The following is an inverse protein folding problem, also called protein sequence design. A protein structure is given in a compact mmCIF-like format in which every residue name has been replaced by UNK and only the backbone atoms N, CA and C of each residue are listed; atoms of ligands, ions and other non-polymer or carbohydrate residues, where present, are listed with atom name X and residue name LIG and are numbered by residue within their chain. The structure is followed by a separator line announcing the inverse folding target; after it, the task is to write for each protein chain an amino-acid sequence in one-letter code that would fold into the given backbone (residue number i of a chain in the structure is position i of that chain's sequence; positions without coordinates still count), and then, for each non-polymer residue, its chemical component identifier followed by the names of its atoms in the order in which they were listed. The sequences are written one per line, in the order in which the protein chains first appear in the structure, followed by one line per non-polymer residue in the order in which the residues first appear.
data_IF_111275295609
#
_entry.id   IF_111275295609
#
_cell.length_a   1.000
_cell.length_b   1.000
_cell.length_c   1.000
_cell.angle_alpha   90.00
_cell.angle_beta   90.00
_cell.angle_gamma   90.00
#
_symmetry.space_group_name_H-M   'P 1'
#
loop_
_entity.id
_entity.type
_entity.pdbx_description
1 polymer ?
#
# COMPACT_ATOMS: atom_id res chain seq x y z
N UNK A 1 -33.60 1.52 20.05
CA UNK A 1 -33.22 1.57 18.49
C UNK A 1 -31.73 1.62 18.00
N UNK A 2 -30.74 1.44 16.55
CA UNK A 2 -29.93 2.23 16.27
C UNK A 2 -29.97 3.85 16.34
N UNK A 3 -29.52 4.95 16.74
CA UNK A 3 -29.55 5.75 15.59
C UNK A 3 -28.21 6.79 14.94
N UNK A 4 -28.50 6.77 13.91
CA UNK A 4 -27.57 7.55 12.86
C UNK A 4 -27.79 8.85 12.64
N UNK A 5 -26.53 9.34 12.49
CA UNK A 5 -26.10 10.93 12.17
C UNK A 5 -25.75 11.10 10.65
N UNK A 6 -26.46 11.68 9.73
CA UNK A 6 -26.11 11.85 8.37
C UNK A 6 -25.86 13.52 8.16
N UNK A 7 -24.51 13.27 7.82
CA UNK A 7 -23.98 14.92 7.89
C UNK A 7 -23.18 14.84 6.00
N UNK A 8 -24.49 16.32 5.46
CA UNK A 8 -24.01 16.16 3.61
C UNK A 8 -24.36 17.53 3.82
N UNK A 9 -23.49 18.57 2.88
CA UNK A 9 -23.96 19.89 2.45
C UNK A 9 -24.87 19.52 1.08
N UNK A 10 -25.00 18.33 0.84
CA UNK A 10 -26.02 18.45 -0.52
C UNK A 10 -27.22 17.80 0.15
N UNK A 11 -28.43 18.36 0.21
CA UNK A 11 -29.76 18.25 0.68
C UNK A 11 -29.90 16.68 0.44
N UNK A 12 -30.10 16.68 -1.35
CA UNK A 12 -30.35 15.34 -1.72
C UNK A 12 -29.82 14.32 -1.35
N UNK A 13 -28.68 14.16 -1.11
CA UNK A 13 -27.82 12.91 -0.42
C UNK A 13 -28.28 12.22 0.86
N UNK A 14 -28.29 13.67 2.04
CA UNK A 14 -29.10 13.67 2.87
C UNK A 14 -30.04 12.82 3.33
N UNK A 15 -31.39 13.49 2.17
CA UNK A 15 -32.21 12.85 1.85
C UNK A 15 -32.59 11.14 1.77
N UNK A 16 -31.52 10.99 0.91
CA UNK A 16 -31.56 9.92 0.34
C UNK A 16 -30.88 8.44 1.36
N UNK A 17 -29.91 9.48 1.99
CA UNK A 17 -29.54 8.22 2.79
C UNK A 17 -30.25 8.10 4.29
N UNK A 18 -31.05 9.07 4.64
CA UNK A 18 -31.94 8.75 5.43
C UNK A 18 -33.23 8.14 5.10
N UNK A 19 -33.81 8.05 3.83
CA UNK A 19 -34.82 7.36 3.79
C UNK A 19 -34.20 5.29 3.36
N UNK A 20 -33.01 5.32 2.75
CA UNK A 20 -32.65 4.20 3.43
C UNK A 20 -32.18 3.46 4.15
N UNK A 21 -31.61 4.50 4.97
CA UNK A 21 -31.60 3.79 6.54
C UNK A 21 -32.44 3.61 7.30
N UNK A 22 -33.48 4.42 7.19
CA UNK A 22 -34.92 4.51 7.54
C UNK A 22 -35.58 2.92 7.42
N UNK A 23 -35.47 2.56 6.24
CA UNK A 23 -36.03 1.33 5.46
C UNK A 23 -35.34 0.18 6.07
N UNK A 24 -33.65 0.50 6.50
CA UNK A 24 -33.55 -0.72 7.67
C UNK A 24 -33.67 -0.71 8.94
N UNK A 25 -34.89 -0.15 9.08
CA UNK A 25 -35.29 0.87 10.91
C UNK A 25 -34.68 1.00 11.69
N UNK A 26 -33.90 2.07 11.17
CA UNK A 26 -32.46 2.60 12.03
C UNK A 26 -33.30 4.04 11.85
N UNK A 27 -33.03 4.97 12.83
CA UNK A 27 -33.67 6.21 13.22
C UNK A 27 -32.75 6.92 12.85
N UNK A 28 -32.92 7.81 12.19
CA UNK A 28 -31.80 8.94 10.91
C UNK A 28 -32.23 9.94 11.41
N UNK A 29 -31.07 11.05 11.79
CA UNK A 29 -31.18 12.41 11.62
C UNK A 29 -30.39 12.60 10.63
N UNK A 30 -30.39 14.34 10.27
CA UNK A 30 -29.44 14.51 9.04
C UNK A 30 -29.22 16.23 9.29
N UNK A 31 -27.88 16.53 8.92
CA UNK A 31 -27.27 17.76 9.41
C UNK A 31 -26.77 18.00 8.25
N UNK A 32 -27.08 19.51 7.60
CA UNK A 32 -26.37 19.78 6.39
C UNK A 32 -25.19 21.16 6.73
N UNK A 33 -24.54 20.88 8.24
CA UNK A 33 -23.60 21.69 8.58
C UNK A 33 -22.48 21.01 9.61
N UNK A 34 -21.17 21.37 9.62
CA UNK A 34 -20.26 20.68 10.74
C UNK A 34 -21.31 21.35 12.05
N UNK A 35 -21.40 22.46 12.15
CA UNK A 35 -21.76 23.15 13.29
C UNK A 35 -23.10 22.59 13.94
N UNK A 36 -24.52 22.55 13.29
CA UNK A 36 -25.47 21.57 13.42
C UNK A 36 -25.02 20.38 13.81
N UNK A 37 -24.20 19.77 12.99
CA UNK A 37 -23.96 18.33 13.15
C UNK A 37 -23.23 18.01 15.22
N UNK A 38 -22.66 19.15 15.39
CA UNK A 38 -21.79 18.97 16.49
C UNK A 38 -22.80 19.14 18.00
N UNK A 39 -23.92 20.10 17.71
CA UNK A 39 -24.84 20.70 18.46
C UNK A 39 -26.37 19.42 18.78
N UNK A 40 -25.93 18.37 17.75
CA UNK A 40 -26.56 17.11 17.46
C UNK A 40 -25.87 15.97 18.02
N UNK A 41 -24.78 16.23 18.65
CA UNK A 41 -23.92 15.20 18.93
C UNK A 41 -23.40 15.27 20.22
N UNK A 42 -23.69 16.92 21.09
CA UNK A 42 -24.13 17.63 22.33
C UNK A 42 -25.24 16.88 23.00
N UNK A 43 -26.12 17.12 22.24
CA UNK A 43 -27.49 17.02 22.81
C UNK A 43 -28.29 15.50 22.71
N UNK A 44 -27.51 14.69 22.15
CA UNK A 44 -27.79 12.82 21.86
C UNK A 44 -27.00 11.84 21.04
N UNK A 45 -26.79 11.18 21.95
CA UNK A 45 -25.92 9.87 21.40
C UNK A 45 -26.81 9.65 20.15
N UNK A 46 -25.11 8.78 19.14
CA UNK A 46 -25.62 8.10 17.77
C UNK A 46 -24.75 7.22 17.75
N UNK A 47 -25.19 6.02 17.39
CA UNK A 47 -24.38 4.83 17.21
C UNK A 47 -23.33 5.04 16.30
N UNK A 48 -23.46 5.80 15.09
CA UNK A 48 -23.25 5.86 13.85
C UNK A 48 -23.60 7.02 13.18
N UNK A 49 -21.78 7.54 12.84
CA UNK A 49 -22.23 8.85 12.40
C UNK A 49 -21.69 8.64 10.63
N UNK A 50 -22.54 9.32 9.85
CA UNK A 50 -22.02 8.60 8.13
C UNK A 50 -21.76 10.45 7.67
N UNK A 51 -20.50 11.10 7.48
CA UNK A 51 -20.19 12.74 7.43
C UNK A 51 -19.56 12.33 5.94
N UNK A 52 -19.98 13.83 5.06
CA UNK A 52 -18.88 13.84 3.97
C UNK A 52 -18.25 14.43 4.40
N UNK A 53 -16.92 14.19 3.57
CA UNK A 53 -15.44 15.06 3.99
C UNK A 53 -15.63 16.55 3.43
N UNK A 54 -16.34 16.55 2.38
CA UNK A 54 -16.31 18.16 1.70
C UNK A 54 -17.77 18.77 2.41
N UNK A 55 -17.40 18.87 3.58
CA UNK A 55 -18.90 19.94 3.85
C UNK A 55 -18.43 21.09 3.56
N UNK A 56 -18.93 21.86 2.76
CA UNK A 56 -19.16 23.33 1.90
C UNK A 56 -18.73 24.53 3.16
N UNK A 57 -18.68 24.40 4.00
CA UNK A 57 -17.79 25.36 5.22
C UNK A 57 -16.59 24.79 4.93
N UNK A 58 -16.07 26.03 6.78
CA UNK A 58 -14.79 25.72 6.99
C UNK A 58 -14.49 24.53 7.70
N UNK A 59 -14.88 23.56 8.04
CA UNK A 59 -14.33 22.41 8.78
C UNK A 59 -14.80 21.16 8.00
N UNK A 60 -13.77 20.11 7.56
CA UNK A 60 -14.21 19.17 6.93
C UNK A 60 -14.50 17.81 7.20
N UNK A 61 -15.02 17.19 7.31
CA UNK A 61 -15.70 15.62 7.76
C UNK A 61 -14.14 15.24 8.47
N UNK A 62 -13.22 15.42 7.80
CA UNK A 62 -11.90 14.26 8.76
C UNK A 62 -11.97 15.63 9.70
N UNK A 63 -11.80 16.59 9.95
CA UNK A 63 -12.09 17.25 11.28
C UNK A 63 -12.54 17.37 12.08
N UNK A 64 -14.45 17.04 11.72
CA UNK A 64 -15.11 16.62 12.06
C UNK A 64 -15.30 15.34 12.69
N UNK A 65 -14.65 14.53 12.36
CA UNK A 65 -14.31 13.02 12.74
C UNK A 65 -13.20 13.16 14.19
N UNK A 66 -12.23 14.13 13.78
CA UNK A 66 -11.20 13.93 14.97
C UNK A 66 -11.53 14.51 16.01
N UNK A 67 -12.82 15.69 16.26
CA UNK A 67 -12.96 16.35 16.95
C UNK A 67 -14.28 14.90 18.18
N UNK A 68 -14.96 14.27 17.29
CA UNK A 68 -15.99 13.43 18.10
C UNK A 68 -15.19 12.34 18.64
N UNK A 69 -14.36 11.97 18.07
CA UNK A 69 -12.99 11.05 18.67
C UNK A 69 -13.01 11.76 19.82
N UNK A 70 -12.31 12.76 19.59
CA UNK A 70 -11.59 13.59 21.00
C UNK A 70 -12.59 13.59 22.13
N UNK A 71 -13.91 13.95 22.21
CA UNK A 71 -15.60 13.92 22.47
C UNK A 71 -15.59 12.47 23.14
N UNK A 72 -14.95 11.28 22.40
CA UNK A 72 -15.22 9.87 23.09
C UNK A 72 -16.74 9.70 22.89
N UNK A 73 -17.44 10.11 21.72
CA UNK A 73 -18.79 9.63 21.85
C UNK A 73 -19.32 8.60 21.20
N UNK A 74 -18.57 7.55 21.65
CA UNK A 74 -18.70 5.92 21.16
C UNK A 74 -19.65 6.27 20.18
N UNK A 75 -19.23 6.69 18.81
CA UNK A 75 -20.15 6.18 18.13
C UNK A 75 -19.02 5.80 16.55
N UNK A 76 -19.57 4.78 15.78
CA UNK A 76 -18.67 4.65 14.53
C UNK A 76 -18.59 5.87 13.59
N UNK A 77 -17.73 5.91 12.95
CA UNK A 77 -17.70 7.17 11.85
C UNK A 77 -17.95 6.50 10.19
N UNK A 78 -18.30 7.00 9.48
CA UNK A 78 -18.02 6.46 8.18
C UNK A 78 -18.05 7.41 7.27
N UNK A 79 -16.85 7.77 6.19
CA UNK A 79 -16.98 8.63 5.92
C UNK A 79 -17.30 8.84 4.51
N UNK A 80 -18.13 10.00 3.59
CA UNK A 80 -18.12 9.96 1.83
C UNK A 80 -17.46 10.96 1.33
N UNK A 81 -17.31 10.63 0.08
CA UNK A 81 -16.52 11.75 -0.61
C UNK A 81 -16.83 11.32 -1.89
N UNK A 82 -16.96 12.54 -2.41
CA UNK A 82 -17.23 12.84 -4.48
C UNK A 82 -16.20 13.02 -5.10
N UNK A 83 -14.70 13.57 -4.30
CA UNK A 83 -13.73 14.38 -4.84
C UNK A 83 -12.30 13.57 -3.46
N UNK A 84 -11.98 12.10 -3.58
CA UNK A 84 -11.36 11.32 -2.49
C UNK A 84 -10.37 11.73 -3.40
N UNK A 85 -8.78 12.48 -2.74
CA UNK A 85 -7.78 12.07 -2.87
C UNK A 85 -7.14 10.99 -2.07
N UNK A 86 -6.22 10.18 -2.84
CA UNK A 86 -5.72 9.08 -1.75
C UNK A 86 -5.05 9.49 -0.52
N UNK A 87 -4.56 10.29 -0.47
CA UNK A 87 -3.98 11.34 0.84
C UNK A 87 -5.39 11.54 1.94
N UNK A 88 -6.36 11.90 1.34
CA UNK A 88 -7.64 12.52 2.31
C UNK A 88 -8.20 11.03 2.42
N UNK A 89 -8.27 10.46 1.67
CA UNK A 89 -8.69 8.72 2.28
C UNK A 89 -7.86 8.23 3.85
N UNK A 90 -6.33 8.40 2.73
CA UNK A 90 -5.34 7.93 4.19
C UNK A 90 -5.69 8.25 5.69
N UNK A 91 -5.46 9.77 5.22
CA UNK A 91 -5.91 10.76 6.39
C UNK A 91 -7.19 10.62 7.63
N UNK A 92 -8.38 10.10 6.62
CA UNK A 92 -9.55 9.23 7.47
C UNK A 92 -8.91 8.10 8.17
N UNK A 93 -8.99 7.18 7.71
CA UNK A 93 -8.53 6.13 8.45
C UNK A 93 -7.39 6.32 9.92
N UNK A 94 -6.50 7.17 9.22
CA UNK A 94 -5.52 7.85 10.46
C UNK A 94 -5.88 8.12 11.57
N UNK A 95 -7.33 8.72 11.55
CA UNK A 95 -8.05 9.76 12.51
C UNK A 95 -9.02 8.88 13.02
N UNK A 96 -9.39 7.42 13.02
CA UNK A 96 -9.99 6.57 13.55
C UNK A 96 -11.22 6.44 12.87
N UNK A 97 -11.67 6.73 11.85
CA UNK A 97 -12.86 6.25 11.04
C UNK A 97 -13.23 5.22 10.83
N UNK A 98 -14.20 4.45 11.10
CA UNK A 98 -14.70 2.94 10.95
C UNK A 98 -14.56 2.49 8.99
N UNK A 99 -15.02 3.16 8.37
CA UNK A 99 -14.93 2.95 6.81
C UNK A 99 -14.70 4.21 6.27
N UNK A 100 -14.88 4.25 4.60
CA UNK A 100 -14.69 5.18 3.83
C UNK A 100 -15.38 4.96 2.69
N UNK A 101 -16.44 5.98 2.14
CA UNK A 101 -17.36 5.35 0.92
C UNK A 101 -17.27 6.28 -0.18
N UNK A 102 -16.50 6.26 -1.36
CA UNK A 102 -16.73 7.43 -2.42
C UNK A 102 -18.12 7.40 -2.99
N UNK A 103 -18.48 8.72 -3.16
CA UNK A 103 -19.80 8.90 -4.26
C UNK A 103 -18.84 8.85 -5.83
N UNK A 104 -19.72 8.19 -7.23
CA UNK A 104 -21.32 7.96 -6.34
C UNK A 104 -21.03 6.25 -5.99
N UNK A 105 -21.95 6.34 -4.87
CA UNK A 105 -22.04 4.33 -3.79
C UNK A 105 -23.41 4.22 -4.28
N UNK A 106 -22.98 2.93 -4.02
CA UNK A 106 -23.88 1.82 -4.11
C UNK A 106 -25.20 1.27 -2.61
N UNK A 107 -26.39 1.56 -2.90
CA UNK A 107 -26.93 1.95 -1.74
C UNK A 107 -26.67 0.33 -0.68
N UNK A 108 -26.42 -0.85 -1.50
CA UNK A 108 -26.48 -1.72 -0.63
C UNK A 108 -24.77 -1.99 0.00
N UNK A 109 -24.32 -1.68 -0.63
CA UNK A 109 -22.32 -0.95 0.01
C UNK A 109 -22.91 -0.29 1.24
N UNK A 110 -23.25 0.83 1.09
CA UNK A 110 -23.54 1.82 1.95
C UNK A 110 -24.24 0.61 3.40
N UNK A 111 -25.43 0.28 3.17
CA UNK A 111 -26.52 -0.13 4.11
C UNK A 111 -25.16 -1.40 4.80
N UNK A 112 -24.28 -2.24 3.66
CA UNK A 112 -23.52 -3.09 4.41
C UNK A 112 -22.35 -2.98 5.22
N UNK A 113 -21.94 -1.30 5.14
CA UNK A 113 -20.87 -0.96 5.53
C UNK A 113 -21.32 -0.53 7.36
N UNK A 114 -23.02 0.24 7.27
CA UNK A 114 -23.21 0.73 8.15
C UNK A 114 -23.63 -0.41 9.18
N UNK A 115 -24.08 -1.81 8.60
CA UNK A 115 -24.79 -2.44 9.84
C UNK A 115 -23.15 -3.44 9.91
N UNK A 116 -21.99 -3.20 9.67
CA UNK A 116 -21.02 -3.77 10.04
C UNK A 116 -20.61 -2.90 11.14
N UNK A 117 -20.12 -1.17 11.18
CA UNK A 117 -20.54 -0.44 11.88
C UNK A 117 -21.20 -0.75 13.53
N UNK A 118 -22.49 -0.99 13.27
CA UNK A 118 -23.09 -0.71 14.41
C UNK A 118 -23.52 -2.30 15.10
N UNK A 119 -22.67 -3.35 14.73
CA UNK A 119 -22.83 -4.45 14.99
C UNK A 119 -21.23 -4.53 16.46
N UNK A 120 -20.75 -3.73 16.15
CA UNK A 120 -19.65 -3.56 17.50
C UNK A 120 -19.04 -4.91 17.70
N UNK A 121 -17.75 -5.37 17.15
CA UNK A 121 -17.02 -6.18 17.95
C UNK A 121 -16.57 -7.17 16.67
N UNK A 122 -15.56 -6.64 15.75
CA UNK A 122 -13.82 -6.50 14.90
C UNK A 122 -13.39 -5.68 14.45
N UNK A 123 -12.80 -5.10 15.38
CA UNK A 123 -11.63 -4.50 14.51
C UNK A 123 -11.16 -4.61 12.88
N UNK A 124 -11.89 -4.09 12.06
CA UNK A 124 -11.13 -4.55 10.48
C UNK A 124 -11.92 -4.75 9.31
N UNK A 125 -12.30 -3.21 9.09
CA UNK A 125 -11.67 -3.28 7.20
C UNK A 125 -11.96 -2.12 6.70
N UNK A 126 -11.51 -1.08 6.76
CA UNK A 126 -11.38 0.03 5.51
C UNK A 126 -10.72 -0.44 4.72
N UNK A 127 -11.35 -1.14 3.55
CA UNK A 127 -11.10 -1.32 2.32
C UNK A 127 -11.78 -1.81 1.11
N UNK A 128 -12.81 -1.34 1.10
CA UNK A 128 -13.51 -1.90 -0.07
C UNK A 128 -13.21 -1.14 -1.15
N UNK A 129 -13.28 -0.23 -1.43
CA UNK A 129 -13.18 1.14 -2.29
C UNK A 129 -11.88 1.10 -2.76
N UNK A 130 -10.50 1.55 -2.25
CA UNK A 130 -9.21 1.53 -1.92
C UNK A 130 -8.94 0.10 -2.98
N UNK A 131 -9.44 -0.92 -2.11
CA UNK A 131 -8.95 -2.50 -2.91
C UNK A 131 -9.26 -2.71 -4.09
N UNK A 132 -10.41 -1.85 -4.75
CA UNK A 132 -10.22 -2.34 -6.25
C UNK A 132 -9.40 -1.34 -7.45
N UNK A 133 -9.24 -0.73 -6.91
CA UNK A 133 -8.09 0.44 -7.43
C UNK A 133 -6.55 0.00 -7.24
N UNK A 134 -6.55 -0.42 -6.41
CA UNK A 134 -4.97 -0.97 -6.28
C UNK A 134 -4.83 -2.61 -6.14
N UNK A 135 -6.49 -3.17 -7.07
CA UNK A 135 -6.14 -4.67 -7.41
C UNK A 135 -6.54 -4.87 -8.69
N UNK A 136 -6.90 -3.40 -9.23
CA UNK A 136 -6.83 -3.96 -10.61
C UNK A 136 -5.32 -3.34 -11.21
N UNK A 137 -4.90 -2.16 -10.56
CA UNK A 137 -3.68 -1.64 -11.13
C UNK A 137 -2.67 -1.94 -10.31
N UNK A 138 -2.64 -3.07 -9.45
CA UNK A 138 -1.37 -3.76 -9.09
C UNK A 138 -1.25 -5.32 -9.18
N UNK A 139 -2.37 -5.95 -9.24
CA UNK A 139 -2.48 -6.95 -9.44
C UNK A 139 -2.38 -8.11 -8.04
N UNK A 140 -2.19 -7.69 -6.97
CA UNK A 140 -2.44 -7.47 -5.57
C UNK A 140 -4.20 -7.73 -5.57
N UNK A 141 -4.39 -9.24 -4.65
CA UNK A 141 -5.92 -9.48 -4.61
C UNK A 141 -5.47 -10.00 -3.14
N UNK A 142 -6.74 -9.66 -2.30
CA UNK A 142 -7.45 -9.96 -1.13
C UNK A 142 -7.94 -8.74 0.03
N UNK A 143 -8.97 -9.46 0.63
CA UNK A 143 -9.76 -8.40 1.42
C UNK A 143 -9.43 -8.69 3.00
N UNK A 144 -8.72 -9.37 3.47
CA UNK A 144 -8.60 -10.03 4.64
C UNK A 144 -7.87 -8.69 5.65
N UNK A 145 -8.33 -8.21 7.05
CA UNK A 145 -7.64 -7.54 7.61
C UNK A 145 -6.21 -7.21 7.04
N UNK A 146 -4.91 -8.25 7.17
CA UNK A 146 -4.14 -8.07 6.94
C UNK A 146 -3.21 -7.86 5.66
N UNK A 147 -4.40 -8.13 4.59
CA UNK A 147 -3.93 -7.45 3.37
C UNK A 147 -4.59 -6.05 3.32
N UNK A 148 -5.31 -5.74 4.37
CA UNK A 148 -5.80 -4.14 4.35
C UNK A 148 -4.92 -3.59 5.19
N UNK A 149 -3.82 -4.00 6.43
CA UNK A 149 -3.26 -2.97 6.73
C UNK A 149 -1.72 -3.49 5.52
N UNK A 150 -1.52 -4.15 4.97
CA UNK A 150 -0.57 -4.21 4.06
C UNK A 150 -0.54 -2.89 3.40
N UNK A 151 -1.80 -3.16 2.20
CA UNK A 151 -2.64 -1.50 1.36
C UNK A 151 -2.03 -0.47 2.48
N UNK A 152 -2.66 -0.16 3.14
CA UNK A 152 -2.17 1.13 4.09
C UNK A 152 -0.85 1.50 3.93
N UNK A 153 0.01 0.36 4.62
CA UNK A 153 1.49 0.68 4.44
C UNK A 153 1.68 0.99 3.13
N UNK A 154 1.61 0.25 2.09
CA UNK A 154 2.26 0.76 1.16
C UNK A 154 1.48 1.78 0.85
N UNK A 155 0.19 2.34 0.51
CA UNK A 155 0.01 4.24 0.52
C UNK A 155 0.27 4.76 1.52
N UNK A 156 1.10 4.52 2.65
CA UNK A 156 2.08 5.63 2.98
C UNK A 156 3.71 5.59 2.62
N UNK A 157 3.78 4.58 2.33
CA UNK A 157 5.51 4.14 2.29
C UNK A 157 5.55 4.60 0.51
N UNK A 158 4.40 3.95 -0.29
CA UNK A 158 4.92 4.47 -2.08
C UNK A 158 5.25 6.30 -2.59
N UNK A 159 4.69 7.15 -1.78
CA UNK A 159 5.48 8.46 -1.49
C UNK A 159 6.89 8.76 -1.53
N UNK A 160 7.19 8.43 -0.57
CA UNK A 160 8.91 8.69 0.08
C UNK A 160 9.95 8.03 -1.07
N UNK A 161 10.97 8.34 -0.67
CA UNK A 161 12.21 7.60 -1.74
C UNK A 161 12.64 6.62 -0.66
N UNK A 162 12.44 6.94 0.43
CA UNK A 162 13.41 5.55 1.23
C UNK A 162 13.32 4.03 0.62
N UNK A 163 14.69 3.57 1.23
CA UNK A 163 14.59 2.07 0.62
C UNK A 163 13.21 1.12 1.19
N UNK A 164 12.90 0.24 0.50
CA UNK A 164 11.88 -0.09 1.55
C UNK A 164 12.43 -2.13 1.39
N UNK A 165 12.51 -2.74 2.24
CA UNK A 165 12.23 -4.58 2.41
C UNK A 165 11.30 -4.85 2.56
N UNK A 166 10.80 -5.99 1.72
CA UNK A 166 10.23 -6.38 1.81
C UNK A 166 9.64 -8.00 2.23
N UNK A 167 9.26 -8.58 2.92
CA UNK A 167 9.57 -9.75 3.62
C UNK A 167 8.47 -10.46 3.29
N UNK A 168 8.63 -11.92 3.34
CA UNK A 168 7.64 -12.86 2.94
C UNK A 168 7.65 -14.04 2.49
N UNK A 169 7.12 -15.34 2.41
CA UNK A 169 7.31 -16.21 2.20
C UNK A 169 7.54 -16.10 0.72
N UNK A 170 7.74 -17.67 -0.03
CA UNK A 170 7.76 -17.78 -1.25
C UNK A 170 6.43 -17.37 -1.74
N UNK A 171 6.00 -16.67 -3.36
CA UNK A 171 4.67 -16.78 -3.66
C UNK A 171 3.94 -16.30 -2.73
N UNK A 172 4.31 -15.25 -2.55
CA UNK A 172 3.06 -14.52 -1.04
C UNK A 172 2.89 -13.44 -2.06
N UNK A 173 3.68 -13.20 -3.49
CA UNK A 173 3.22 -11.41 -3.85
C UNK A 173 4.61 -10.33 -3.56
N UNK A 174 5.28 -10.79 -2.92
CA UNK A 174 6.40 -9.60 -2.74
C UNK A 174 6.97 -8.97 -4.04
N UNK A 175 6.93 -9.31 -5.58
CA UNK A 175 7.20 -8.51 -6.17
C UNK A 175 5.75 -7.60 -6.74
N UNK A 176 4.71 -8.01 -6.60
CA UNK A 176 3.28 -7.31 -6.47
C UNK A 176 3.30 -5.88 -5.65
N UNK A 177 3.85 -6.32 -4.26
CA UNK A 177 3.87 -5.23 -3.25
C UNK A 177 4.69 -4.29 -3.65
N UNK A 178 6.10 -4.51 -4.58
CA UNK A 178 7.07 -3.71 -5.06
C UNK A 178 6.54 -3.16 -6.39
N UNK A 179 5.76 -3.37 -6.92
CA UNK A 179 4.98 -2.94 -8.10
C UNK A 179 4.53 -1.92 -7.78
N UNK A 180 3.35 -2.49 -6.43
CA UNK A 180 2.19 -1.32 -6.05
C UNK A 180 2.96 0.02 -5.86
N UNK A 181 4.12 -0.09 -4.81
CA UNK A 181 5.13 0.99 -4.17
C UNK A 181 5.44 1.86 -5.39
N UNK A 182 6.06 1.19 -6.74
CA UNK A 182 6.58 1.62 -7.65
C UNK A 182 5.35 2.90 -8.34
N UNK A 183 4.23 2.48 -8.43
CA UNK A 183 3.04 2.39 -9.40
C UNK A 183 2.45 3.77 -8.72
N UNK A 184 2.40 3.31 -7.27
CA UNK A 184 1.84 5.07 -6.57
C UNK A 184 2.79 5.78 -5.83
N UNK A 185 4.03 5.31 -6.37
CA UNK A 185 5.12 6.71 -6.29
C UNK A 185 5.42 7.90 -7.15
N UNK A 186 6.09 9.38 -7.02
CA UNK A 186 6.20 10.07 -7.87
C UNK A 186 6.89 9.72 -9.12
N UNK A 187 7.38 8.40 -9.00
CA UNK A 187 8.13 7.47 -10.37
C UNK A 187 7.67 6.74 -10.65
N UNK A 188 6.09 6.67 -10.79
CA UNK A 188 5.22 5.85 -11.22
C UNK A 188 5.47 5.99 -13.14
N UNK A 189 5.99 7.00 -13.23
CA UNK A 189 6.22 6.99 -14.92
C UNK A 189 7.49 6.80 -15.35
N UNK A 190 8.21 6.83 -14.62
CA UNK A 190 9.99 5.93 -14.65
C UNK A 190 10.33 4.87 -14.76
N UNK A 191 11.09 4.06 -15.11
CA UNK A 191 11.26 2.78 -14.89
C UNK A 191 11.19 2.11 -13.98
N UNK A 192 10.73 0.92 -14.46
CA UNK A 192 10.67 -0.04 -12.79
C UNK A 192 11.54 -1.42 -13.57
N UNK A 193 12.89 -1.27 -12.93
CA UNK A 193 13.83 -2.52 -13.55
C UNK A 193 13.55 -3.15 -12.07
N UNK A 194 13.26 -4.36 -12.68
CA UNK A 194 12.94 -6.00 -11.62
C UNK A 194 14.01 -6.98 -12.07
N UNK A 195 14.88 -7.42 -10.98
CA UNK A 195 16.39 -8.72 -10.92
C UNK A 195 15.90 -9.48 -9.88
N UNK A 196 15.95 -10.76 -10.33
CA UNK A 196 16.17 -11.59 -9.08
C UNK A 196 17.30 -12.18 -9.14
N UNK A 197 17.93 -11.76 -7.88
CA UNK A 197 19.23 -12.08 -7.70
C UNK A 197 19.69 -13.66 -7.44
N UNK A 198 18.41 -14.49 -7.26
CA UNK A 198 18.76 -15.98 -7.08
C UNK A 198 18.85 -16.66 -8.60
N UNK A 199 18.50 -16.15 -9.65
CA UNK A 199 18.46 -16.83 -10.69
C UNK A 199 19.63 -16.89 -11.53
N UNK A 200 20.44 -16.17 -11.01
CA UNK A 200 22.04 -15.55 -12.04
C UNK A 200 23.10 -16.17 -10.88
N UNK A 201 24.31 -16.01 -11.41
CA UNK A 201 25.46 -16.67 -11.18
C UNK A 201 26.28 -15.31 -10.52
N UNK A 202 27.14 -15.73 -9.45
CA UNK A 202 27.58 -14.76 -8.79
C UNK A 202 28.57 -13.33 -9.84
N UNK A 203 28.86 -13.93 -10.45
CA UNK A 203 29.84 -13.06 -11.69
C UNK A 203 29.40 -12.40 -12.46
N UNK A 204 27.91 -13.32 -13.17
CA UNK A 204 27.08 -12.89 -14.05
C UNK A 204 26.05 -11.69 -13.20
N UNK A 205 25.40 -11.76 -12.01
CA UNK A 205 24.81 -10.90 -11.02
C UNK A 205 25.77 -9.68 -11.39
N UNK A 206 26.88 -9.37 -10.75
CA UNK A 206 27.52 -8.98 -10.60
C UNK A 206 27.80 -7.75 -11.85
N UNK A 207 28.20 -8.20 -13.16
CA UNK A 207 28.12 -7.80 -14.45
C UNK A 207 26.80 -7.08 -14.50
N UNK A 208 25.73 -7.60 -14.60
CA UNK A 208 23.90 -7.20 -15.01
C UNK A 208 24.00 -5.84 -13.52
N UNK A 209 23.92 -6.12 -12.44
CA UNK A 209 23.79 -5.06 -11.52
C UNK A 209 24.19 -3.66 -12.03
N UNK A 210 25.74 -3.78 -12.21
CA UNK A 210 26.76 -2.91 -12.10
C UNK A 210 27.16 -2.41 -13.42
N UNK A 211 27.29 -3.33 -14.51
CA UNK A 211 27.92 -2.88 -15.94
C UNK A 211 28.87 -3.58 -15.72
N UNK A 212 29.91 -3.58 -17.00
CA UNK A 212 31.18 -4.00 -16.95
C UNK A 212 31.62 -2.88 -18.33
N UNK A 213 33.20 -3.03 -18.19
CA UNK A 213 33.91 -2.76 -19.36
C UNK A 213 34.38 -4.27 -19.86
N UNK A 214 34.63 -3.79 -21.95
CA UNK A 214 35.19 -4.52 -22.44
C UNK A 214 36.43 -5.34 -21.60
N UNK A 215 36.57 -6.45 -21.78
CA UNK A 215 37.93 -7.31 -21.30
C UNK A 215 37.74 -7.53 -19.40
N UNK A 216 37.12 -7.00 -18.95
CA UNK A 216 36.72 -6.86 -17.29
C UNK A 216 37.09 -8.98 -16.86
N UNK A 217 36.27 -9.06 -17.37
CA UNK A 217 36.37 -10.98 -17.37
C UNK A 217 35.84 -11.31 -18.54
N UNK A 218 36.32 -13.43 -18.37
CA UNK A 218 36.44 -13.77 -19.96
C UNK A 218 35.08 -13.73 -20.39
N UNK A 219 34.88 -13.56 -21.55
CA UNK A 219 33.48 -13.34 -22.10
C UNK A 219 33.01 -11.72 -22.30
N UNK A 220 33.59 -10.99 -21.62
CA UNK A 220 33.32 -9.39 -21.51
C UNK A 220 33.61 -8.84 -23.10
N UNK A 221 33.36 -9.24 -24.06
CA UNK A 221 33.21 -8.97 -25.33
C UNK A 221 32.86 -7.15 -25.71
N UNK A 222 32.52 -6.72 -25.19
CA UNK A 222 32.12 -5.37 -24.93
C UNK A 222 32.03 -4.47 -23.76
N UNK A 223 31.55 -3.52 -23.80
CA UNK A 223 31.22 -2.66 -22.57
C UNK A 223 29.59 -2.69 -22.29
N UNK A 224 28.93 -3.18 -21.36
CA UNK A 224 27.68 -3.35 -20.99
C UNK A 224 27.40 -2.11 -19.69
N UNK A 225 25.89 -1.48 -19.91
CA UNK A 225 25.51 -0.85 -18.73
C UNK A 225 24.70 -1.82 -18.11
N UNK A 226 24.75 -1.27 -16.31
CA UNK A 226 24.12 -1.75 -15.74
C UNK A 226 22.72 -1.62 -15.46
N UNK A 227 22.51 -2.41 -14.65
CA UNK A 227 20.94 -2.31 -14.53
C UNK A 227 20.34 -1.08 -13.48
N UNK A 228 21.77 -0.46 -12.90
CA UNK A 228 21.20 0.44 -11.96
C UNK A 228 21.34 2.02 -12.63
N UNK A 229 22.23 1.56 -13.91
CA UNK A 229 22.22 2.79 -15.03
C UNK A 229 21.12 2.84 -15.54
N UNK A 230 20.51 1.36 -15.88
CA UNK A 230 18.86 1.83 -16.38
C UNK A 230 17.76 2.10 -15.93
N UNK A 231 17.86 2.17 -14.66
CA UNK A 231 16.69 2.43 -13.46
C UNK A 231 17.03 3.79 -13.14
N UNK A 232 17.84 4.33 -13.54
CA UNK A 232 17.95 5.95 -13.28
C UNK A 232 16.99 6.46 -12.90
N UNK A 233 16.77 7.68 -12.22
CA UNK A 233 15.59 8.34 -12.11
C UNK A 233 14.02 7.84 -11.63
N UNK A 234 14.40 5.93 -11.90
CA UNK A 234 13.45 4.95 -11.60
C UNK A 234 13.28 3.84 -10.49
N UNK A 235 13.27 2.85 -10.26
CA UNK A 235 13.07 2.15 -9.17
C UNK A 235 13.74 0.67 -9.86
N UNK A 236 14.69 0.51 -8.77
CA UNK A 236 15.38 -0.83 -8.69
C UNK A 236 14.45 -1.95 -8.09
N UNK A 237 14.19 -2.78 -8.52
CA UNK A 237 13.33 -4.01 -7.64
C UNK A 237 14.52 -5.20 -7.21
N UNK A 238 15.04 -5.54 -6.08
CA UNK A 238 15.49 -6.55 -6.06
C UNK A 238 15.44 -7.90 -5.12
N UNK A 239 14.64 -8.53 -6.11
CA UNK A 239 14.35 -10.07 -5.45
C UNK A 239 15.25 -10.97 -4.72
N UNK A 240 15.12 -11.43 -4.03
CA UNK A 240 15.75 -12.62 -3.18
C UNK A 240 17.06 -11.92 -3.10
N UNK A 241 17.26 -10.73 -2.07
CA UNK A 241 18.60 -9.84 -1.44
C UNK A 241 19.16 -10.73 -0.69
N UNK A 242 18.85 -11.77 -0.19
CA UNK A 242 19.92 -12.20 0.89
C UNK A 242 20.47 -13.55 0.22
N UNK A 243 19.93 -13.75 -1.11
CA UNK A 243 21.02 -14.62 -2.05
C UNK A 243 22.46 -14.10 -2.56
N UNK A 244 22.23 -12.94 -2.09
CA UNK A 244 23.70 -12.34 -2.65
C UNK A 244 24.64 -12.29 -2.04
N UNK A 245 26.26 -12.05 -2.90
CA UNK A 245 27.19 -13.24 -2.04
C UNK A 245 28.11 -11.39 -1.26
N UNK A 246 28.98 -11.32 -0.33
CA UNK A 246 29.28 -10.60 0.55
C UNK A 246 29.69 -9.67 -0.44
N UNK A 247 30.56 -9.71 -1.56
CA UNK A 247 31.10 -8.89 -2.46
C UNK A 247 30.32 -7.68 -3.58
N UNK A 248 28.91 -8.64 -3.81
CA UNK A 248 28.10 -7.46 -4.38
C UNK A 248 27.05 -6.97 -3.40
N UNK A 249 26.81 -7.45 -1.91
CA UNK A 249 26.38 -6.41 -0.72
C UNK A 249 27.80 -5.16 -0.85
N UNK A 250 28.85 -5.28 -0.57
CA UNK A 250 29.34 -4.39 -0.80
C UNK A 250 29.54 -3.12 -1.57
N UNK A 251 29.12 -3.54 -3.13
CA UNK A 251 28.65 -2.66 -4.07
C UNK A 251 27.19 -2.40 -3.83
N UNK A 252 26.44 -2.77 -3.10
CA UNK A 252 24.70 -2.46 -3.55
C UNK A 252 25.06 -1.85 -2.29
N UNK A 253 25.93 -1.63 -1.06
CA UNK A 253 25.80 -0.60 -0.05
C UNK A 253 26.51 0.69 -0.19
N UNK A 254 27.56 0.82 -1.33
CA UNK A 254 27.80 2.25 -2.01
C UNK A 254 26.76 2.65 -2.35
N UNK A 255 26.22 1.90 -3.36
CA UNK A 255 25.49 2.82 -4.01
C UNK A 255 24.15 3.49 -3.08
N UNK A 256 23.54 2.41 -2.32
CA UNK A 256 22.81 3.28 -1.23
C UNK A 256 23.22 4.24 0.07
N UNK A 257 24.59 4.70 -0.48
CA UNK A 257 25.41 5.41 0.33
C UNK A 257 25.23 6.52 -0.51
N UNK A 258 26.09 6.42 -0.93
CA UNK A 258 26.90 7.40 -1.82
C UNK A 258 25.77 7.83 -3.16
N UNK A 259 24.98 6.79 -3.59
CA UNK A 259 24.60 7.57 -4.87
C UNK A 259 25.29 6.93 -6.16
N UNK A 260 26.23 6.06 -5.80
CA UNK A 260 27.29 5.82 -7.19
C UNK A 260 28.06 4.14 -7.47
N UNK A 261 27.93 3.89 -8.29
CA UNK A 261 28.33 2.84 -8.76
C UNK A 261 29.57 2.63 -9.54
N UNK A 262 30.19 1.51 -9.53
CA UNK A 262 31.20 1.22 -10.48
C UNK A 262 30.87 0.23 -11.69
N UNK A 263 31.51 0.29 -12.80
CA UNK A 263 31.19 -1.52 -13.51
C UNK A 263 32.59 -2.03 -13.14
N UNK A 264 32.17 -3.14 -13.16
CA UNK A 264 32.99 -4.53 -13.21
C UNK A 264 34.39 -3.90 -14.06
N UNK A 265 35.64 -4.36 -13.26
CA UNK A 265 37.07 -3.28 -14.58
C UNK A 265 36.97 -2.21 -14.54
N UNK A 266 36.25 -1.30 -14.34
CA UNK A 266 36.22 -0.10 -13.77
C UNK A 266 36.73 1.17 -12.77
N UNK A 267 37.49 2.09 -12.77
CA UNK A 267 37.92 2.71 -11.14
C UNK A 267 36.99 3.93 -11.35
N UNK A 268 36.23 3.90 -12.76
CA UNK A 268 35.16 5.02 -12.93
C UNK A 268 34.32 4.98 -12.15
N UNK A 269 33.59 6.17 -11.41
CA UNK A 269 32.44 6.16 -10.70
C UNK A 269 31.28 6.77 -11.32
N UNK A 270 30.26 6.34 -11.49
CA UNK A 270 29.25 7.16 -11.86
C UNK A 270 27.88 7.07 -10.91
N UNK A 271 27.27 7.90 -11.24
CA UNK A 271 25.71 8.35 -10.15
C UNK A 271 24.71 7.86 -11.04
N UNK A 272 23.80 7.74 -9.83
CA UNK A 272 22.96 7.28 -10.10
C UNK A 272 21.61 7.46 -9.03
N UNK A 273 20.45 8.42 -9.69
CA UNK A 273 19.47 8.65 -8.36
C UNK A 273 18.21 7.35 -8.47
N UNK A 274 18.65 5.88 -7.83
CA UNK A 274 17.58 5.34 -7.89
C UNK A 274 16.82 4.84 -6.69
N UNK A 275 15.26 4.70 -6.57
CA UNK A 275 14.93 4.33 -5.33
C UNK A 275 14.91 2.64 -5.19
N UNK A 276 15.59 2.60 -4.53
CA UNK A 276 15.81 0.76 -4.01
C UNK A 276 14.38 0.38 -3.37
N UNK A 277 14.17 -1.32 -4.02
CA UNK A 277 12.75 -1.68 -3.08
C UNK A 277 13.84 -3.12 -3.14
N UNK A 278 14.07 -3.68 -2.13
CA UNK A 278 14.92 -5.12 -1.99
C UNK A 278 13.61 -6.40 -0.96
N UNK A 279 13.83 -7.29 -1.58
CA UNK A 279 12.88 -8.44 -1.40
C UNK A 279 13.14 -9.53 -0.91
N UNK A 280 12.77 -10.60 0.07
CA UNK A 280 13.61 -11.92 0.78
C UNK A 280 12.55 -12.60 1.51
N UNK A 281 12.40 -14.07 1.26
CA UNK A 281 12.22 -15.24 2.15
C UNK A 281 12.97 -15.68 2.95
N UNK A 282 13.84 -14.87 3.55
CA UNK A 282 15.16 -15.37 3.89
C UNK A 282 14.88 -14.16 5.67
N UNK A 283 15.12 -14.90 6.72
CA UNK A 283 15.67 -14.19 8.19
C UNK A 283 17.02 -13.14 7.96
N UNK A 284 16.83 -11.82 7.59
CA UNK A 284 17.92 -11.59 7.35
C UNK A 284 18.67 -11.19 8.72
N UNK A 285 18.07 -11.37 9.40
CA UNK A 285 18.80 -11.03 11.19
C UNK A 285 19.45 -12.51 11.37
N UNK A 286 18.72 -13.88 11.16
CA UNK A 286 19.82 -14.58 11.28
C UNK A 286 20.59 -14.76 10.37
N UNK A 287 20.93 -14.57 9.13
CA UNK A 287 21.67 -14.48 7.92
C UNK A 287 23.00 -13.52 8.50
N UNK A 288 23.13 -12.27 8.82
CA UNK A 288 23.84 -11.40 9.99
C UNK A 288 24.39 -12.15 10.90
N UNK A 289 23.71 -12.88 11.51
CA UNK A 289 24.40 -13.58 12.52
C UNK A 289 25.28 -14.51 12.44
N UNK A 290 25.31 -14.89 11.41
CA UNK A 290 25.47 -16.24 10.68
C UNK A 290 26.80 -15.82 9.72
N UNK A 291 27.02 -14.08 9.29
CA UNK A 291 28.61 -14.06 8.94
C UNK A 291 27.96 -14.05 7.32
N UNK A 292 26.76 -14.25 6.83
CA UNK A 292 26.12 -14.59 5.24
C UNK A 292 25.33 -13.06 4.67
N UNK A 293 24.88 -12.55 5.74
CA UNK A 293 24.64 -11.25 5.21
C UNK A 293 25.14 -10.03 6.04
N UNK A 294 25.66 -8.57 5.24
CA UNK A 294 26.25 -7.91 6.55
C UNK A 294 25.20 -6.57 6.94
N UNK A 295 25.70 -6.78 8.30
CA UNK A 295 24.84 -5.67 8.97
C UNK A 295 25.07 -3.94 8.78
N UNK A 296 25.73 -3.34 8.29
CA UNK A 296 25.41 -2.49 7.49
C UNK A 296 24.50 -2.06 6.44
N UNK A 297 24.84 -3.36 5.68
CA UNK A 297 23.66 -3.22 4.32
C UNK A 297 22.30 -3.63 4.89
N UNK A 298 22.00 -4.69 6.05
CA UNK A 298 20.64 -4.69 6.53
C UNK A 298 19.99 -3.65 6.77
N UNK A 299 21.00 -2.66 7.77
CA UNK A 299 20.32 -1.22 8.55
C UNK A 299 20.05 -0.53 6.60
N UNK A 300 20.40 -0.47 6.16
CA UNK A 300 20.60 0.90 4.85
C UNK A 300 19.03 0.11 4.16
N UNK A 301 18.88 -1.37 4.29
CA UNK A 301 17.87 -1.94 2.92
C UNK A 301 16.62 -1.62 4.14
N UNK A 302 16.72 -1.80 5.36
CA UNK A 302 15.66 -1.81 6.75
C UNK A 302 15.31 -0.76 7.04
N UNK A 303 15.07 0.65 6.50
CA UNK A 303 14.58 1.46 6.90
C UNK A 303 12.99 1.54 6.99
N UNK A 304 12.19 1.19 5.84
CA UNK A 304 10.67 0.53 5.92
C UNK A 304 10.87 -0.71 5.45
N UNK A 305 10.06 -1.49 6.67
CA UNK A 305 9.92 -2.90 6.34
C UNK A 305 8.80 -3.49 6.18
N UNK A 306 8.20 -4.04 5.10
CA UNK A 306 6.41 -4.26 4.84
C UNK A 306 7.10 -6.17 5.07
N UNK A 307 6.03 -6.59 5.41
CA UNK A 307 6.21 -7.80 5.35
C UNK A 307 4.40 -8.42 5.43
N UNK A 308 4.74 -9.47 3.74
CA UNK A 308 3.63 -9.80 2.84
C UNK A 308 3.44 -11.01 3.93
N UNK A 309 1.83 -11.47 3.93
CA UNK A 309 1.14 -12.33 4.76
C UNK A 309 0.93 -13.51 4.07
N UNK A 310 1.31 -14.80 4.89
CA UNK A 310 1.43 -15.95 3.79
C UNK A 310 0.10 -16.72 3.93
N UNK A 311 -0.34 -17.13 3.09
CA UNK A 311 -1.93 -17.57 2.88
C UNK A 311 -2.37 -17.92 3.78
N UNK A 312 -1.54 -18.74 4.34
CA UNK A 312 -2.57 -19.49 5.88
C UNK A 312 -2.92 -18.15 6.88
N UNK A 313 -2.68 -16.80 6.54
CA UNK A 313 -2.88 -15.93 7.86
C UNK A 313 -3.89 -15.17 6.74
N UNK A 314 -3.98 -15.47 5.58
CA UNK A 314 -5.22 -15.02 5.18
C UNK A 314 -5.68 -15.26 3.92
N UNK A 315 -6.98 -16.60 5.00
CA UNK A 315 -7.98 -17.35 4.21
C UNK A 315 -9.00 -16.98 3.63
N UNK A 316 -9.49 -16.11 4.23
CA UNK A 316 -10.48 -15.76 3.21
C UNK A 316 -10.61 -14.83 2.32
N UNK A 317 -8.93 -14.71 1.79
CA UNK A 317 -8.87 -14.41 0.23
C UNK A 317 -8.67 -15.56 -0.64
N UNK A 318 -8.90 -16.54 0.12
CA UNK A 318 -8.91 -17.99 -0.92
C UNK A 318 -9.70 -18.41 -2.29
N UNK A 319 -11.03 -17.44 -1.80
CA UNK A 319 -11.67 -17.72 -2.68
C UNK A 319 -11.93 -16.98 -3.68
N UNK A 320 -11.08 -15.75 -3.72
CA UNK A 320 -11.14 -14.89 -4.39
C UNK A 320 -10.10 -14.86 -5.58
N UNK A 321 -8.65 -15.09 -4.95
CA UNK A 321 -7.58 -15.80 -5.39
C UNK A 321 -7.77 -16.77 -6.58
N UNK A 322 -8.37 -17.53 -5.90
CA UNK A 322 -8.95 -18.79 -6.99
C UNK A 322 -9.74 -18.56 -8.52
N UNK A 323 -11.01 -17.49 -7.85
CA UNK A 323 -11.37 -17.16 -8.74
C UNK A 323 -10.84 -16.10 -9.40
N UNK A 324 -9.67 -15.41 -9.35
CA UNK A 324 -8.90 -14.55 -10.26
C UNK A 324 -8.12 -15.83 -10.93
N UNK A 325 -7.29 -16.74 -10.56
CA UNK A 325 -6.56 -17.78 -11.34
C UNK A 325 -6.85 -17.96 -11.82
N UNK A 326 -8.29 -18.81 -11.79
CA UNK A 326 -9.26 -19.32 -12.91
C UNK A 326 -9.07 -18.13 -14.34
N UNK A 327 -9.92 -17.06 -13.92
CA UNK A 327 -9.64 -16.09 -14.96
C UNK A 327 -8.69 -16.41 -15.68
N UNK A 328 -7.50 -16.22 -15.02
CA UNK A 328 -6.08 -15.77 -15.50
C UNK A 328 -5.96 -17.05 -16.76
N UNK A 329 -6.19 -18.64 -16.29
CA UNK A 329 -6.00 -19.38 -17.10
C UNK A 329 -6.77 -19.62 -18.28
N UNK A 330 -7.80 -19.12 -17.91
CA UNK A 330 -8.88 -19.13 -19.32
C UNK A 330 -8.53 -18.05 -20.80
N UNK A 331 -8.05 -16.84 -19.42
CA UNK A 331 -7.40 -16.16 -20.87
C UNK A 331 -6.00 -16.38 -21.58
N UNK A 332 -5.35 -16.98 -20.75
CA UNK A 332 -4.09 -17.68 -21.29
C UNK A 332 -4.20 -19.34 -22.36
N UNK A 333 -5.73 -19.49 -22.05
CA UNK A 333 -6.34 -20.73 -22.73
C UNK A 333 -6.69 -20.34 -24.11
N UNK A 334 -7.14 -19.17 -24.33
CA UNK A 334 -8.10 -18.64 -25.43
C UNK A 334 -7.13 -17.99 -26.13
N UNK A 335 -5.55 -18.20 -25.90
CA UNK A 335 -4.57 -18.23 -27.01
C UNK A 335 -3.85 -18.58 -27.71
#
# INVERSE_FOLDING_TARGET
MKRILVIDDDLETCNFLTEIFAEEGWEVDSSQSAEAARDAVEQSHFDLIVSDINLGGRTSGIALLKEFKEMSSGSEVILISGFGTLETAVEAVREGAFDYVSKPFNVNEVIATARRALKGRDAGAPAAVLLKEYSEASGLVGHSHKMIELYKQIALVAPSRSTVLITGESGTGKELVARALHRNSPRAQAAFVAVNCAAITETLLESELFGHVKGSFTGATADKRGLFEEANAGTIFLDEIGETSLAVQVKLLRVLQEGEMRRVGSARSVRVDVRVLAATNRDLEREVKEGRFREDLYYRLSVVALCVPPLRERTEDLPLLAANALRQAREAGAR
#
